data_IF_712815003606
#
_entry.id   IF_712815003606
#
_cell.length_a   1.000
_cell.length_b   1.000
_cell.length_c   1.000
_cell.angle_alpha   90.00
_cell.angle_beta   90.00
_cell.angle_gamma   90.00
#
_symmetry.space_group_name_H-M   'P 1'
#
loop_
_entity.id
_entity.type
_entity.pdbx_description
1 polymer ?
#
# COMPACT_ATOMS: atom_id res chain seq x y z
N UNK A 1 -68.85 8.69 -35.36
CA UNK A 1 -67.78 9.65 -35.50
C UNK A 1 -67.39 9.81 -34.44
N UNK A 2 -66.22 10.22 -33.71
CA UNK A 2 -65.07 10.46 -33.00
C UNK A 2 -64.21 9.34 -32.31
N UNK A 3 -63.28 8.78 -32.88
CA UNK A 3 -62.60 7.79 -32.24
C UNK A 3 -61.40 8.74 -31.32
N UNK A 4 -60.83 8.44 -30.12
CA UNK A 4 -60.12 9.28 -29.11
C UNK A 4 -59.19 7.40 -28.82
N UNK A 5 -58.15 7.16 -28.50
CA UNK A 5 -57.41 6.12 -28.03
C UNK A 5 -56.37 6.43 -26.95
N UNK A 6 -56.50 6.26 -25.57
CA UNK A 6 -55.69 6.38 -24.55
C UNK A 6 -55.03 4.90 -24.74
N UNK A 7 -53.76 5.08 -25.20
CA UNK A 7 -52.22 4.17 -25.37
C UNK A 7 -51.73 4.61 -23.98
N UNK A 8 -51.58 4.18 -22.91
CA UNK A 8 -50.85 4.15 -21.48
C UNK A 8 -49.46 3.29 -21.94
N UNK A 9 -48.95 4.47 -21.95
CA UNK A 9 -46.95 4.61 -22.09
C UNK A 9 -46.44 3.87 -20.66
N UNK A 10 -46.84 2.29 -20.68
CA UNK A 10 -46.08 1.83 -19.68
C UNK A 10 -44.57 1.56 -19.74
N UNK A 11 -43.92 2.08 -20.34
CA UNK A 11 -42.30 1.65 -20.78
C UNK A 11 -41.67 3.00 -19.75
N UNK A 12 -42.27 4.11 -19.02
CA UNK A 12 -41.07 4.92 -18.54
C UNK A 12 -41.19 4.78 -17.14
N UNK A 13 -42.16 3.89 -16.65
CA UNK A 13 -42.30 3.65 -15.22
C UNK A 13 -40.58 3.22 -14.91
N UNK A 14 -40.39 2.34 -15.50
CA UNK A 14 -39.35 1.28 -15.39
C UNK A 14 -38.08 1.69 -14.97
N UNK A 15 -38.04 2.92 -16.48
CA UNK A 15 -37.13 3.42 -16.25
C UNK A 15 -36.20 4.27 -15.68
N UNK A 16 -36.92 5.11 -14.98
CA UNK A 16 -36.72 6.49 -14.09
C UNK A 16 -36.44 5.12 -12.59
N UNK A 17 -37.15 4.15 -11.88
CA UNK A 17 -36.51 3.70 -10.84
C UNK A 17 -35.37 3.12 -11.19
N UNK A 18 -34.83 2.70 -12.27
CA UNK A 18 -33.69 1.75 -12.40
C UNK A 18 -32.26 3.30 -12.42
N UNK A 19 -32.64 4.38 -12.88
CA UNK A 19 -31.84 5.45 -12.76
C UNK A 19 -31.86 5.83 -11.00
N UNK A 20 -32.87 5.81 -10.58
CA UNK A 20 -32.32 5.84 -8.91
C UNK A 20 -31.95 4.90 -8.15
N UNK A 21 -31.84 3.62 -8.40
CA UNK A 21 -31.29 2.63 -7.97
C UNK A 21 -29.68 3.02 -8.49
N UNK A 22 -29.12 2.95 -9.81
CA UNK A 22 -28.00 3.51 -9.70
C UNK A 22 -27.29 4.95 -9.14
N UNK A 23 -28.13 5.85 -8.77
CA UNK A 23 -27.52 6.87 -8.29
C UNK A 23 -27.54 6.25 -6.62
N UNK A 24 -28.25 5.70 -6.15
CA UNK A 24 -28.43 4.89 -5.20
C UNK A 24 -26.92 4.44 -4.57
N UNK A 25 -27.04 3.15 -5.74
CA UNK A 25 -25.40 1.79 -5.14
C UNK A 25 -24.41 3.33 -5.91
N UNK A 26 -24.40 3.80 -6.54
CA UNK A 26 -23.56 4.63 -7.47
C UNK A 26 -23.04 5.31 -5.90
N UNK A 27 -24.13 6.55 -4.69
CA UNK A 27 -23.24 7.21 -3.76
C UNK A 27 -22.68 6.07 -2.85
N UNK A 28 -23.31 4.76 -2.95
CA UNK A 28 -23.02 3.85 -1.60
C UNK A 28 -21.31 3.88 -1.83
N UNK A 29 -21.11 3.64 -3.48
CA UNK A 29 -19.53 3.21 -3.78
C UNK A 29 -18.70 4.48 -3.54
N UNK A 30 -19.02 5.41 -3.47
CA UNK A 30 -18.55 6.96 -2.87
C UNK A 30 -18.00 7.44 -1.93
N UNK A 31 -18.31 6.09 -0.74
CA UNK A 31 -17.21 6.44 0.44
C UNK A 31 -16.01 5.68 0.11
N UNK A 32 -15.30 6.40 -0.75
CA UNK A 32 -14.04 6.62 -1.05
C UNK A 32 -13.02 6.84 0.23
N UNK A 33 -12.60 5.53 0.95
CA UNK A 33 -11.69 5.68 1.67
C UNK A 33 -11.03 6.69 2.22
N UNK A 34 -11.72 7.48 3.07
CA UNK A 34 -11.78 8.87 4.15
C UNK A 34 -10.53 8.26 5.32
N UNK A 35 -9.74 8.85 4.71
CA UNK A 35 -8.39 9.18 5.77
C UNK A 35 -8.96 9.92 6.87
N UNK A 36 -8.36 9.06 8.37
CA UNK A 36 -9.18 9.70 9.36
C UNK A 36 -7.88 10.94 9.50
N UNK A 37 -8.16 11.97 10.30
CA UNK A 37 -7.36 13.33 10.56
C UNK A 37 -6.29 13.13 11.02
N UNK A 38 -5.65 12.15 11.71
CA UNK A 38 -4.61 11.68 12.48
C UNK A 38 -3.89 10.75 11.26
N UNK A 39 -4.83 10.29 9.98
CA UNK A 39 -3.61 9.53 8.94
C UNK A 39 -3.42 10.72 7.54
N UNK A 40 -4.62 11.92 7.94
CA UNK A 40 -3.95 13.05 7.00
C UNK A 40 -2.85 13.88 7.67
N UNK A 41 -2.68 13.82 8.99
CA UNK A 41 -1.53 14.83 9.77
C UNK A 41 -0.11 13.73 8.92
N UNK A 42 -0.14 12.62 9.44
CA UNK A 42 0.96 11.48 9.41
C UNK A 42 1.16 11.93 7.63
N UNK A 43 0.44 11.87 6.74
CA UNK A 43 0.65 12.23 5.43
C UNK A 43 1.46 13.38 5.06
N UNK A 44 0.74 14.43 6.31
CA UNK A 44 1.37 15.89 5.95
C UNK A 44 2.75 16.20 6.81
N UNK A 45 2.92 15.29 7.49
CA UNK A 45 4.30 15.15 8.11
C UNK A 45 5.35 14.21 7.59
N UNK A 46 5.02 14.04 6.52
CA UNK A 46 6.07 12.82 5.11
C UNK A 46 6.99 14.25 5.21
N UNK A 47 6.67 15.29 5.29
CA UNK A 47 8.09 16.37 4.85
C UNK A 47 8.87 16.90 5.54
N UNK A 48 8.50 16.42 6.66
CA UNK A 48 9.48 17.33 7.63
C UNK A 48 10.49 15.94 8.76
N UNK A 49 9.99 14.84 8.39
CA UNK A 49 11.05 13.72 8.49
C UNK A 49 12.67 14.09 7.89
N UNK A 50 13.17 15.00 8.03
CA UNK A 50 14.30 15.42 7.92
C UNK A 50 15.60 14.66 8.11
N UNK A 51 16.90 13.91 7.11
CA UNK A 51 17.31 13.56 7.12
C UNK A 51 18.45 13.53 8.04
N UNK A 52 17.91 13.10 9.52
CA UNK A 52 18.89 13.03 10.48
C UNK A 52 20.18 12.13 10.17
N UNK A 53 21.58 12.45 10.24
CA UNK A 53 22.76 12.13 10.39
C UNK A 53 23.22 11.25 11.42
N UNK A 54 22.41 10.02 11.54
CA UNK A 54 23.36 8.64 12.36
C UNK A 54 23.51 9.48 14.09
N UNK A 55 22.25 9.16 14.42
CA UNK A 55 22.20 8.89 16.22
C UNK A 55 21.01 7.75 15.83
N UNK A 56 21.83 6.61 16.64
CA UNK A 56 20.64 5.27 16.73
C UNK A 56 20.24 5.50 17.87
N UNK A 57 18.70 5.66 18.33
CA UNK A 57 17.99 5.99 20.04
C UNK A 57 16.96 4.29 19.43
N UNK A 58 17.72 3.32 19.52
CA UNK A 58 16.74 2.37 18.92
C UNK A 58 15.82 1.51 19.94
N UNK A 59 15.63 2.29 21.15
CA UNK A 59 14.57 2.18 21.67
C UNK A 59 13.49 2.74 22.24
N UNK A 60 13.78 4.38 21.63
CA UNK A 60 12.98 5.61 21.40
C UNK A 60 12.39 6.05 19.83
N UNK A 61 12.22 4.69 19.11
CA UNK A 61 11.90 5.02 17.79
C UNK A 61 12.92 5.52 16.54
N UNK A 62 14.09 4.39 16.98
CA UNK A 62 14.72 4.86 15.81
C UNK A 62 14.38 4.70 14.29
N UNK A 63 15.24 5.30 13.49
CA UNK A 63 14.77 6.31 12.40
C UNK A 63 13.62 5.53 11.24
N UNK A 64 12.67 6.17 11.59
CA UNK A 64 10.92 6.30 10.62
C UNK A 64 10.44 6.87 9.71
N UNK A 65 10.68 6.41 8.64
CA UNK A 65 10.55 7.18 7.65
C UNK A 65 8.94 6.71 6.75
N UNK A 66 8.32 7.62 6.57
CA UNK A 66 7.16 7.74 6.07
C UNK A 66 7.01 8.07 4.73
N UNK A 67 6.67 6.45 3.86
CA UNK A 67 7.39 6.86 2.34
C UNK A 67 6.04 5.72 1.71
N UNK A 68 6.21 5.70 0.42
CA UNK A 68 5.48 5.02 -0.43
C UNK A 68 6.20 3.75 -1.28
N UNK A 69 6.11 3.12 -1.29
CA UNK A 69 7.21 1.85 -1.98
C UNK A 69 7.11 2.02 -3.39
N UNK A 70 7.55 2.55 -4.25
CA UNK A 70 7.15 1.90 -6.12
C UNK A 70 7.43 1.07 -6.76
N UNK A 71 6.97 -0.05 -7.10
CA UNK A 71 8.03 -0.98 -7.34
C UNK A 71 8.56 -1.03 -9.01
N UNK A 72 9.52 -0.94 -9.02
CA UNK A 72 10.17 -1.04 -11.19
C UNK A 72 8.78 -1.75 -12.27
N UNK A 73 7.97 -2.29 -11.53
CA UNK A 73 6.91 -2.79 -12.19
C UNK A 73 5.78 -2.20 -12.33
N UNK A 74 6.07 -0.48 -12.10
CA UNK A 74 4.95 0.50 -12.19
C UNK A 74 4.06 0.40 -10.87
N UNK A 75 3.77 -0.48 -9.95
CA UNK A 75 3.10 -0.10 -8.86
C UNK A 75 3.30 0.11 -7.70
N UNK A 76 2.32 0.76 -6.66
CA UNK A 76 2.51 1.34 -5.47
C UNK A 76 2.78 0.08 -4.38
N UNK A 77 3.13 -0.07 -3.38
CA UNK A 77 3.06 -1.57 -2.85
C UNK A 77 1.95 -0.83 -1.36
N UNK A 78 0.55 -1.50 -1.56
CA UNK A 78 -0.29 -1.93 -0.47
C UNK A 78 -0.51 -2.21 0.79
N UNK A 79 -1.21 -2.30 1.33
CA UNK A 79 -1.29 -3.07 2.26
C UNK A 79 -2.82 -2.76 2.94
N UNK A 80 -4.02 -2.94 2.93
CA UNK A 80 -5.28 -2.80 3.35
C UNK A 80 -6.06 -3.49 4.72
N UNK A 81 -6.97 -3.03 4.87
CA UNK A 81 -7.76 -3.11 6.29
C UNK A 81 -7.70 -4.40 6.53
N UNK A 82 -7.84 -5.21 5.48
CA UNK A 82 -7.87 -6.69 5.55
C UNK A 82 -6.55 -7.01 5.78
N UNK A 83 -5.25 -7.08 5.77
CA UNK A 83 -4.14 -7.15 5.71
C UNK A 83 -4.10 -7.96 4.43
N UNK A 84 -4.65 -7.62 2.90
CA UNK A 84 -3.90 -7.99 2.04
C UNK A 84 -2.80 -7.21 1.36
N UNK A 85 -1.88 -7.74 0.76
CA UNK A 85 -1.05 -7.21 0.07
C UNK A 85 -1.12 -7.18 -1.06
N UNK A 86 -0.86 -5.92 -2.00
CA UNK A 86 -1.23 -5.89 -3.45
C UNK A 86 -0.59 -4.82 -3.83
N UNK A 87 -0.80 -3.95 -5.59
CA UNK A 87 -0.49 -3.20 -6.60
C UNK A 87 -1.40 -2.01 -5.97
N UNK A 88 -1.23 -0.89 -6.18
CA UNK A 88 -2.27 -0.09 -6.87
C UNK A 88 -0.94 1.19 -7.88
N UNK A 89 -2.07 1.44 -9.03
CA UNK A 89 -1.24 2.67 -9.82
C UNK A 89 -1.64 4.41 -9.17
N UNK A 90 -2.88 4.55 -8.43
CA UNK A 90 -3.19 5.32 -7.61
C UNK A 90 -2.04 6.06 -6.86
N UNK A 91 -1.56 7.25 -7.23
CA UNK A 91 -0.24 7.76 -6.10
C UNK A 91 -1.01 8.71 -4.79
N UNK A 92 -2.42 8.61 -5.07
CA UNK A 92 -3.08 8.91 -3.58
C UNK A 92 -4.01 8.02 -2.59
N UNK A 93 -3.65 7.21 -3.48
CA UNK A 93 -3.64 5.72 -2.53
C UNK A 93 -3.41 5.30 -0.91
N UNK A 94 -4.16 5.90 0.07
CA UNK A 94 -4.02 5.73 1.69
C UNK A 94 -3.55 4.28 1.99
N UNK A 95 -3.87 3.32 1.67
CA UNK A 95 -3.48 2.25 1.99
C UNK A 95 -1.44 2.08 1.30
N UNK A 96 -1.35 2.59 0.37
CA UNK A 96 0.48 3.09 0.38
C UNK A 96 1.32 3.55 0.77
N UNK A 97 0.96 4.09 1.41
CA UNK A 97 1.65 5.16 2.54
C UNK A 97 2.20 4.16 3.80
N UNK A 98 3.41 3.84 4.00
CA UNK A 98 3.91 3.04 4.49
C UNK A 98 5.30 3.76 5.77
N UNK A 99 4.76 3.43 6.87
CA UNK A 99 6.03 3.74 7.89
C UNK A 99 6.62 2.74 7.95
N UNK A 100 8.20 2.88 7.79
CA UNK A 100 9.48 2.21 7.70
C UNK A 100 10.26 2.21 8.75
N UNK A 101 10.65 1.55 9.50
CA UNK A 101 10.70 1.90 11.40
C UNK A 101 11.96 0.50 11.37
N UNK A 102 13.46 1.16 11.50
CA UNK A 102 14.33 0.49 12.12
C UNK A 102 14.19 -0.19 13.26
N UNK A 103 14.34 -1.34 13.66
CA UNK A 103 13.51 -2.17 14.61
C UNK A 103 14.73 -2.90 15.46
N UNK A 104 16.24 -3.06 14.76
CA UNK A 104 17.47 -3.85 15.78
C UNK A 104 18.31 -3.04 15.00
N UNK A 105 19.36 -2.97 15.70
CA UNK A 105 21.31 -2.76 15.13
C UNK A 105 21.03 -3.95 13.77
N UNK A 106 22.36 -3.57 12.90
CA UNK A 106 22.34 -4.52 11.89
C UNK A 106 20.98 -3.93 10.37
N UNK A 107 20.45 -2.94 10.54
CA UNK A 107 19.89 -1.92 9.94
C UNK A 107 18.23 -3.15 9.28
N UNK A 108 18.05 -3.92 10.62
CA UNK A 108 16.71 -4.51 10.32
C UNK A 108 15.48 -3.72 10.83
N UNK A 109 14.10 -3.94 9.60
CA UNK A 109 12.99 -2.76 9.06
C UNK A 109 11.97 -3.33 9.74
N UNK A 110 11.22 -3.04 10.24
CA UNK A 110 9.44 -3.10 10.00
C UNK A 110 9.03 -2.45 9.32
N UNK A 111 7.67 -2.63 8.28
CA UNK A 111 7.43 -2.19 7.40
C UNK A 111 5.86 -2.01 7.62
N UNK A 112 5.10 -1.01 8.21
CA UNK A 112 3.93 -0.71 8.89
C UNK A 112 2.47 0.13 7.64
N UNK A 113 1.27 -0.26 6.94
CA UNK A 113 0.65 0.17 6.87
C UNK A 113 0.36 1.79 7.73
N UNK A 114 0.13 2.80 7.56
CA UNK A 114 -0.14 3.75 8.51
C UNK A 114 -1.77 3.77 8.24
N UNK A 115 -2.41 3.39 7.02
CA UNK A 115 -3.75 3.66 7.43
C UNK A 115 -4.36 2.09 8.11
N UNK A 116 -4.34 0.82 7.36
CA UNK A 116 -4.49 -0.04 8.16
C UNK A 116 -4.09 -0.55 9.31
N UNK A 117 -2.86 -0.42 9.97
CA UNK A 117 -2.01 -0.58 11.00
C UNK A 117 -1.69 -1.37 11.23
N UNK A 118 -1.74 -2.44 10.19
CA UNK A 118 -0.99 -3.72 9.77
C UNK A 118 0.50 -3.86 9.37
N UNK A 119 1.40 -4.66 9.96
CA UNK A 119 2.77 -4.79 9.43
C UNK A 119 2.69 -5.68 8.50
N UNK A 120 4.02 -5.77 7.16
CA UNK A 120 3.76 -6.59 6.47
C UNK A 120 4.54 -7.48 6.85
N UNK A 121 4.20 -8.89 6.78
CA UNK A 121 5.01 -10.07 7.28
C UNK A 121 4.97 -11.28 5.68
N UNK A 122 6.20 -11.59 6.51
CA UNK A 122 6.48 -12.57 5.20
C UNK A 122 6.80 -14.41 5.88
N UNK A 123 5.61 -15.42 5.90
CA UNK A 123 5.75 -16.68 6.47
C UNK A 123 6.97 -17.12 5.58
N UNK A 124 7.22 -18.69 6.61
CA UNK A 124 8.50 -19.64 5.78
C UNK A 124 8.07 -20.35 4.74
N UNK A 125 6.96 -20.16 3.77
CA UNK A 125 6.28 -20.89 2.68
C UNK A 125 6.65 -19.34 1.86
N UNK A 126 7.17 -17.64 1.97
CA UNK A 126 7.18 -16.87 1.71
C UNK A 126 5.72 -16.20 0.83
N UNK A 127 4.94 -16.79 1.84
CA UNK A 127 3.52 -15.85 1.57
C UNK A 127 3.67 -14.44 1.73
N UNK A 128 3.17 -13.28 1.34
CA UNK A 128 3.21 -12.15 2.49
C UNK A 128 1.91 -11.63 2.63
N UNK A 129 1.92 -11.35 3.84
CA UNK A 129 0.62 -11.03 4.16
C UNK A 129 0.42 -9.86 5.20
N UNK A 130 -0.33 -9.14 6.02
CA UNK A 130 -0.78 -8.42 6.97
C UNK A 130 -1.14 -8.84 8.17
N UNK A 131 -0.30 -8.27 8.99
CA UNK A 131 -0.58 -8.92 10.33
C UNK A 131 -0.37 -7.42 11.49
N UNK A 132 -1.57 -7.30 12.42
CA UNK A 132 -1.29 -6.19 13.23
C UNK A 132 -0.27 -6.77 14.66
N UNK A 133 -0.27 -7.79 14.68
CA UNK A 133 0.82 -8.21 16.03
C UNK A 133 2.22 -8.55 14.90
N UNK A 134 3.15 -7.25 15.70
CA UNK A 134 5.02 -7.46 15.47
C UNK A 134 5.06 -8.66 16.17
N UNK A 135 6.42 -9.21 14.83
CA UNK A 135 6.68 -10.50 15.35
C UNK A 135 8.05 -10.62 14.32
N UNK A 136 8.84 -11.46 14.50
CA UNK A 136 10.15 -11.68 13.76
C UNK A 136 9.83 -12.15 11.97
N UNK A 137 8.87 -12.47 11.92
CA UNK A 137 8.03 -12.43 10.43
C UNK A 137 8.21 -11.21 9.94
N UNK A 138 7.64 -10.20 10.73
CA UNK A 138 7.89 -8.69 10.04
C UNK A 138 8.96 -7.75 9.71
N UNK A 139 10.28 -8.46 9.85
CA UNK A 139 11.69 -8.28 10.05
C UNK A 139 12.32 -8.52 8.35
N UNK A 140 12.51 -7.36 7.85
CA UNK A 140 13.22 -7.40 6.70
C UNK A 140 14.64 -6.18 6.86
N UNK A 141 15.51 -6.37 5.87
CA UNK A 141 16.89 -5.86 5.32
C UNK A 141 16.60 -5.01 4.43
N UNK A 142 16.67 -3.93 3.97
CA UNK A 142 16.77 -3.31 2.86
C UNK A 142 18.09 -3.57 2.10
N UNK A 143 18.13 -3.52 0.76
CA UNK A 143 19.21 -4.09 0.12
C UNK A 143 19.42 -3.07 -1.18
N UNK A 144 20.61 -2.50 -0.37
CA UNK A 144 20.61 -1.36 -1.82
C UNK A 144 21.11 -2.19 -3.19
N UNK A 145 20.61 -1.79 -4.19
CA UNK A 145 20.92 -2.28 -6.10
C UNK A 145 21.79 -1.34 -6.44
N UNK A 146 22.62 -2.40 -7.29
CA UNK A 146 23.28 -1.58 -8.34
C UNK A 146 22.72 -0.40 -9.50
N UNK A 147 21.44 -0.66 -9.16
CA UNK A 147 20.77 0.23 -10.97
C UNK A 147 20.20 1.18 -9.55
N UNK A 148 20.12 1.64 -8.51
CA UNK A 148 19.61 2.59 -7.84
C UNK A 148 18.37 2.17 -6.84
N UNK A 149 18.15 1.13 -7.19
CA UNK A 149 16.48 0.46 -6.65
C UNK A 149 17.32 -0.22 -5.31
N UNK A 150 15.92 -0.37 -4.19
CA UNK A 150 16.56 -0.94 -3.23
C UNK A 150 15.22 -2.10 -3.44
N UNK A 151 15.98 -3.57 -2.68
CA UNK A 151 15.11 -4.73 -2.61
C UNK A 151 14.52 -5.23 -0.88
N UNK A 152 14.07 -5.49 -0.66
CA UNK A 152 13.75 -5.54 1.01
C UNK A 152 13.63 -7.77 1.17
N UNK A 153 14.43 -7.96 1.86
CA UNK A 153 14.69 -9.38 1.80
C UNK A 153 14.49 -9.54 3.27
N UNK A 154 13.49 -10.82 3.42
CA UNK A 154 13.22 -11.06 4.65
C UNK A 154 14.53 -11.24 5.60
N UNK A 155 14.26 -10.96 6.89
CA UNK A 155 15.69 -11.00 7.69
C UNK A 155 15.86 -12.46 8.52
N UNK A 156 14.26 -13.39 8.22
CA UNK A 156 14.58 -14.26 9.20
C UNK A 156 14.14 -15.65 8.11
N UNK A 157 13.19 -15.77 6.72
CA UNK A 157 13.58 -16.36 6.00
C UNK A 157 13.91 -16.82 4.47
N UNK A 158 14.80 -17.89 4.26
CA UNK A 158 15.64 -18.13 3.26
C UNK A 158 14.97 -19.49 2.65
N UNK A 159 15.50 -19.53 0.98
CA UNK A 159 15.06 -20.77 0.56
C UNK A 159 16.57 -21.69 0.25
N UNK A 160 16.86 -22.55 0.45
CA UNK A 160 18.43 -23.30 0.05
C UNK A 160 19.63 -22.04 0.32
N UNK A 161 19.82 -21.11 1.40
CA UNK A 161 20.35 -20.42 1.41
C UNK A 161 19.95 -19.04 0.68
N UNK A 162 18.89 -18.92 0.20
CA UNK A 162 19.09 -17.74 -1.18
C UNK A 162 17.63 -16.80 -0.15
N UNK A 163 18.08 -15.86 0.03
CA UNK A 163 17.22 -14.79 -0.10
C UNK A 163 15.70 -14.66 -0.12
N UNK A 164 14.51 -14.24 0.75
CA UNK A 164 13.61 -14.13 -0.07
C UNK A 164 12.96 -12.62 0.04
N UNK A 165 12.20 -11.98 -1.06
CA UNK A 165 11.52 -10.66 -0.94
C UNK A 165 10.60 -10.26 -0.88
N UNK A 166 10.05 -9.40 -0.51
CA UNK A 166 9.15 -8.42 -0.89
C UNK A 166 9.09 -7.88 -2.90
N UNK A 167 7.56 -8.48 -3.24
CA UNK A 167 7.98 -8.26 -4.64
C UNK A 167 6.57 -7.86 -5.05
N UNK A 168 6.44 -7.14 -5.77
CA UNK A 168 5.04 -6.96 -6.93
C UNK A 168 5.36 -7.30 -8.55
N UNK A 169 4.76 -8.61 -9.00
CA UNK A 169 4.86 -8.70 -10.20
C UNK A 169 4.25 -7.90 -11.26
N UNK A 170 4.02 -8.11 -12.56
CA UNK A 170 3.48 -6.92 -13.91
C UNK A 170 2.35 -6.49 -13.55
N UNK A 171 1.43 -7.83 -12.79
CA UNK A 171 0.18 -7.69 -12.66
C UNK A 171 -0.32 -6.92 -11.01
N UNK A 172 0.56 -6.49 -10.83
CA UNK A 172 0.28 -5.37 -9.27
C UNK A 172 0.56 -6.52 -7.96
N UNK A 173 0.28 -7.88 -8.41
CA UNK A 173 0.00 -8.83 -7.17
C UNK A 173 1.25 -9.46 -6.71
N UNK A 174 1.53 -9.64 -5.13
CA UNK A 174 2.58 -9.90 -4.50
C UNK A 174 3.19 -11.70 -4.86
N UNK A 175 4.34 -12.10 -5.39
CA UNK A 175 4.59 -13.33 -5.70
C UNK A 175 5.55 -14.10 -3.97
N UNK A 176 5.44 -15.13 -3.80
CA UNK A 176 5.52 -16.32 -3.09
C UNK A 176 7.32 -16.02 -3.11
N UNK A 177 7.77 -15.73 -2.08
CA UNK A 177 9.12 -15.80 -1.61
C UNK A 177 10.28 -16.24 -2.04
N UNK A 178 9.99 -17.62 -2.38
CA UNK A 178 10.38 -18.97 -2.60
C UNK A 178 10.64 -19.00 -4.26
N UNK A 179 9.75 -18.03 -5.03
CA UNK A 179 10.50 -17.61 -5.84
C UNK A 179 10.80 -16.70 -6.58
N UNK A 180 11.32 -15.64 -5.89
CA UNK A 180 12.18 -14.15 -5.60
C UNK A 180 13.40 -14.03 -5.60
N UNK A 181 14.06 -13.40 -6.24
CA UNK A 181 15.72 -13.11 -6.28
C UNK A 181 15.87 -11.97 -6.15
N UNK A 182 17.08 -11.93 -5.85
CA UNK A 182 17.62 -9.69 -5.77
C UNK A 182 17.37 -9.35 -7.21
N UNK A 183 17.52 -10.12 -8.46
CA UNK A 183 18.16 -9.73 -9.61
C UNK A 183 16.89 -9.76 -10.59
N UNK A 184 15.44 -10.04 -9.81
CA UNK A 184 14.23 -9.78 -10.32
C UNK A 184 13.87 -8.45 -10.54
N UNK A 185 13.23 -7.87 -11.58
CA UNK A 185 12.35 -6.67 -11.32
C UNK A 185 11.44 -6.62 -10.49
N UNK A 186 10.60 -7.43 -10.41
CA UNK A 186 9.69 -7.84 -9.25
C UNK A 186 10.22 -7.35 -7.33
N UNK A 187 11.21 -7.52 -7.39
CA UNK A 187 11.54 -7.23 -6.14
C UNK A 187 12.42 -5.75 -5.93
N UNK A 188 12.22 -4.77 -6.83
CA UNK A 188 12.33 -3.89 -7.07
C UNK A 188 11.98 -2.46 -6.80
N UNK A 189 12.57 -1.86 -5.61
CA UNK A 189 11.40 -0.90 -5.01
C UNK A 189 12.05 0.57 -4.63
N UNK A 190 11.76 1.47 -5.79
CA UNK A 190 12.25 3.34 -4.71
C UNK A 190 11.37 3.76 -3.74
N UNK A 191 11.71 4.07 -2.50
CA UNK A 191 11.28 4.97 -1.72
C UNK A 191 10.71 6.20 -1.82
N UNK A 192 9.58 6.28 -2.23
CA UNK A 192 9.23 8.04 -2.97
C UNK A 192 8.58 8.52 -1.22
N UNK A 193 8.95 10.21 -1.47
CA UNK A 193 8.40 10.89 -0.32
C UNK A 193 6.57 10.48 -0.98
N UNK A 194 5.94 10.68 0.24
CA UNK A 194 4.52 11.34 0.02
C UNK A 194 4.31 12.60 -1.02
N UNK A 195 3.66 12.77 -1.76
CA UNK A 195 3.11 14.13 -2.32
C UNK A 195 1.96 14.60 -1.26
N UNK A 196 2.91 15.98 -0.75
CA UNK A 196 2.01 17.10 -0.05
C UNK A 196 0.78 17.27 -0.61
N UNK A 197 -0.48 17.01 -0.62
CA UNK A 197 -1.40 17.84 -0.76
C UNK A 197 -1.47 19.61 -1.24
N UNK A 198 -0.62 19.49 -2.22
CA UNK A 198 -0.60 21.59 -2.53
C UNK A 198 -1.57 21.80 -2.54
N UNK A 199 -1.13 22.61 -1.07
CA UNK A 199 -2.72 23.60 -0.67
C UNK A 199 -2.83 24.73 -1.66
N UNK A 200 -4.06 24.33 -3.00
CA UNK A 200 -4.76 25.24 -2.52
C UNK A 200 -5.40 26.63 -1.78
N UNK A 201 -4.52 27.18 -1.19
CA UNK A 201 -4.68 28.60 -0.39
C UNK A 201 -5.59 29.35 -1.72
N UNK A 202 -6.71 28.79 -1.57
CA UNK A 202 -8.25 30.08 -2.07
C UNK A 202 -7.89 31.48 -1.56
#
# INVERSE_FOLDING_TARGET
MRKWMLTWNLQNLFSGLYLHAIFLFGSVCVVYSDCTPEQLAAIMNCSKHERHTRNYDYMEGGDVRIRQLFSRTQWFLTIDDNGTINGTQDPTNCYSILEIRTVSEGGILAIKGVKSQYYITMNKAGQLQGKRLYNENCNFKEVFLENYFNAYSSAKWTKNRKEMFITLSQKGRPMRGKKTRREHIASHFIPMKCREEERRVD
#
